data_IF_378806738567
#
_entry.id   IF_378806738567
#
_cell.length_a   1.000
_cell.length_b   1.000
_cell.length_c   1.000
_cell.angle_alpha   90.00
_cell.angle_beta   90.00
_cell.angle_gamma   90.00
#
_symmetry.space_group_name_H-M   'P 1'
#
loop_
_entity.id
_entity.type
_entity.pdbx_description
1 polymer ?
#
# COMPACT_ATOMS: atom_id res chain seq x y z
N UNK A 1 19.03 5.95 -1.45
CA UNK A 1 19.53 6.40 -0.59
C UNK A 1 19.08 5.75 1.28
N UNK A 2 17.93 5.73 1.47
CA UNK A 2 18.14 5.56 2.89
C UNK A 2 18.11 3.96 2.92
N UNK A 3 17.47 2.96 1.94
CA UNK A 3 17.96 1.36 2.41
C UNK A 3 19.22 1.05 1.71
N UNK A 4 20.06 2.10 0.78
CA UNK A 4 21.20 1.61 0.93
C UNK A 4 22.21 1.83 1.75
N UNK A 5 22.09 2.98 2.52
CA UNK A 5 22.90 3.33 3.88
C UNK A 5 22.82 1.99 4.84
N UNK A 6 21.72 1.71 5.17
CA UNK A 6 21.44 0.67 6.04
C UNK A 6 21.89 -0.77 5.35
N UNK A 7 21.39 -0.86 4.17
CA UNK A 7 22.29 -2.13 3.87
C UNK A 7 23.74 -2.12 3.42
N UNK A 8 24.47 -0.88 3.50
CA UNK A 8 25.60 -1.04 3.96
C UNK A 8 26.12 -0.63 5.05
N UNK A 9 25.58 -1.12 6.15
CA UNK A 9 26.19 -0.71 7.46
C UNK A 9 26.32 0.69 7.67
N UNK A 10 26.05 1.77 7.47
CA UNK A 10 26.49 3.09 7.02
C UNK A 10 25.28 3.77 8.17
N UNK A 11 23.89 3.26 8.76
CA UNK A 11 23.17 3.63 9.73
C UNK A 11 22.59 2.37 10.35
N UNK A 12 21.89 1.99 11.46
CA UNK A 12 21.30 1.37 12.18
C UNK A 12 19.98 1.08 12.18
N UNK A 13 19.33 2.72 11.95
CA UNK A 13 18.14 2.48 11.66
C UNK A 13 17.72 3.90 11.05
N UNK A 14 16.55 3.85 10.82
CA UNK A 14 15.86 4.74 9.65
C UNK A 14 14.34 4.81 9.45
N UNK A 15 13.76 6.13 9.82
CA UNK A 15 12.51 6.09 9.15
C UNK A 15 11.80 5.82 7.84
N UNK A 16 10.91 4.93 7.86
CA UNK A 16 10.43 4.22 6.74
C UNK A 16 8.98 4.49 6.66
N UNK A 17 7.80 4.16 5.27
CA UNK A 17 6.72 4.13 5.48
C UNK A 17 6.48 2.66 4.63
N UNK A 18 5.36 2.05 5.95
CA UNK A 18 4.94 0.73 5.57
C UNK A 18 4.80 0.23 4.41
N UNK A 19 4.46 0.89 3.48
CA UNK A 19 4.09 0.31 2.06
C UNK A 19 4.86 1.01 1.06
N UNK A 20 6.22 1.02 1.17
CA UNK A 20 7.18 1.75 0.36
C UNK A 20 7.51 0.84 -0.64
N UNK A 21 8.04 0.66 -1.70
CA UNK A 21 8.43 -0.28 -2.40
C UNK A 21 9.20 -1.14 -2.43
N UNK A 22 10.29 -0.27 -2.11
CA UNK A 22 11.90 -0.93 -1.57
C UNK A 22 11.68 -1.64 -0.27
N UNK A 23 11.18 -1.35 0.44
CA UNK A 23 10.43 -2.17 1.89
C UNK A 23 10.25 -3.88 1.08
N UNK A 24 9.63 -3.58 0.17
CA UNK A 24 9.23 -5.28 -0.17
C UNK A 24 10.50 -6.48 -0.30
N UNK A 25 11.76 -5.95 -0.85
CA UNK A 25 12.72 -6.78 -0.91
C UNK A 25 13.93 -5.92 0.18
N UNK A 26 14.02 -5.54 1.23
CA UNK A 26 14.66 -4.55 1.94
C UNK A 26 15.45 -5.79 3.46
N UNK A 27 16.31 -6.26 3.72
CA UNK A 27 16.59 -7.09 4.73
C UNK A 27 16.63 -6.58 6.19
N UNK A 28 15.64 -5.73 6.62
CA UNK A 28 15.00 -5.03 7.72
C UNK A 28 14.44 -5.10 8.05
N UNK A 29 13.74 -4.85 9.45
CA UNK A 29 12.45 -5.70 10.21
C UNK A 29 12.11 -4.25 10.84
N UNK A 30 10.87 -4.19 10.59
CA UNK A 30 9.34 -2.94 10.65
C UNK A 30 9.57 -2.94 12.29
N UNK A 31 9.87 -2.34 12.88
CA UNK A 31 9.35 -1.91 14.62
C UNK A 31 7.76 -1.55 14.71
N UNK A 32 7.57 -2.26 15.53
CA UNK A 32 6.21 -1.86 16.11
C UNK A 32 5.96 -0.23 17.03
N UNK A 33 5.09 0.36 16.58
CA UNK A 33 5.08 1.97 17.38
C UNK A 33 3.99 1.56 18.32
N UNK A 34 4.31 0.73 19.58
CA UNK A 34 3.40 0.45 20.60
C UNK A 34 2.97 1.64 21.18
N UNK A 35 3.79 3.02 21.22
CA UNK A 35 3.76 4.19 21.92
C UNK A 35 2.36 5.47 20.98
N UNK A 36 1.85 4.67 19.92
CA UNK A 36 1.35 5.37 18.95
C UNK A 36 1.30 6.73 18.65
N UNK A 37 3.19 6.71 18.75
CA UNK A 37 3.54 8.13 18.81
C UNK A 37 3.37 8.52 16.88
N UNK A 38 3.49 8.16 16.05
CA UNK A 38 2.88 8.57 14.91
C UNK A 38 0.88 7.97 14.61
N UNK A 39 -0.01 8.91 14.13
CA UNK A 39 -0.98 8.91 13.36
C UNK A 39 -1.09 7.48 12.82
N UNK A 40 -2.13 6.50 12.51
CA UNK A 40 -2.90 6.12 11.53
C UNK A 40 -2.97 6.32 10.63
N UNK A 41 -2.78 5.58 8.87
CA UNK A 41 -2.55 6.41 7.45
C UNK A 41 -3.54 5.40 7.24
N UNK A 42 -4.57 4.88 7.29
CA UNK A 42 -5.20 3.52 6.61
C UNK A 42 -5.61 4.55 5.66
N UNK A 43 -5.45 4.16 4.16
CA UNK A 43 -6.27 4.60 2.83
C UNK A 43 -7.65 4.06 3.16
N UNK A 44 -8.41 4.58 2.68
CA UNK A 44 -9.86 4.81 2.35
C UNK A 44 -10.49 5.75 0.79
N UNK A 45 -11.96 4.72 0.95
CA UNK A 45 -12.71 5.56 -0.30
C UNK A 45 -13.72 6.62 0.21
N UNK A 46 -13.00 8.02 -0.21
CA UNK A 46 -14.46 8.80 -0.09
C UNK A 46 -15.38 9.24 -1.13
N UNK A 47 -16.22 9.18 -1.11
CA UNK A 47 -17.21 9.34 -2.22
C UNK A 47 -18.31 9.93 -2.24
N UNK A 48 -18.45 11.32 -2.88
CA UNK A 48 -19.58 12.53 -2.47
C UNK A 48 -20.99 11.79 -2.20
N UNK A 49 -21.72 11.94 -1.20
CA UNK A 49 -22.95 11.46 -0.65
C UNK A 49 -24.05 11.56 -1.80
N UNK A 50 -24.32 12.60 -2.78
CA UNK A 50 -24.86 12.55 -3.86
C UNK A 50 -24.55 11.93 -4.90
N UNK A 51 -23.30 10.88 -5.35
CA UNK A 51 -23.44 9.84 -6.00
C UNK A 51 -23.64 8.95 -5.39
N UNK A 52 -23.33 8.02 -4.27
CA UNK A 52 -23.91 7.25 -3.64
C UNK A 52 -25.52 6.97 -3.46
N UNK A 53 -25.91 8.35 -3.25
CA UNK A 53 -27.67 8.37 -3.65
C UNK A 53 -28.10 7.55 -4.95
N UNK A 54 -27.60 8.33 -6.36
CA UNK A 54 -27.90 8.39 -7.31
C UNK A 54 -27.07 7.04 -7.73
N UNK A 55 -26.47 6.52 -7.34
CA UNK A 55 -25.89 4.77 -7.71
C UNK A 55 -25.52 4.30 -6.39
N UNK A 56 -26.62 3.40 -6.05
CA UNK A 56 -25.97 2.52 -4.64
C UNK A 56 -25.72 1.47 -4.86
N UNK A 57 -25.38 0.99 -5.85
CA UNK A 57 -25.08 -0.55 -6.22
C UNK A 57 -23.02 -0.13 -6.14
N UNK A 58 -22.89 1.32 -5.83
CA UNK A 58 -21.15 1.23 -5.72
C UNK A 58 -21.06 1.44 -4.50
N UNK A 59 -21.74 1.07 -3.52
CA UNK A 59 -21.64 1.37 -1.87
C UNK A 59 -21.08 -0.45 -2.02
N UNK A 60 -21.46 -1.34 -2.67
CA UNK A 60 -21.14 -2.92 -2.61
C UNK A 60 -19.86 -3.22 -3.40
N UNK A 61 -19.39 -2.38 -4.24
CA UNK A 61 -17.73 -2.53 -5.35
C UNK A 61 -17.08 -1.82 -4.32
N UNK A 62 -17.33 -0.96 -3.70
CA UNK A 62 -16.55 -0.29 -3.23
C UNK A 62 -16.25 -0.76 -1.86
N UNK A 63 -16.91 -1.13 -0.98
CA UNK A 63 -17.00 -1.97 0.03
C UNK A 63 -16.38 -3.19 -0.16
N UNK A 64 -16.50 -3.89 -1.27
CA UNK A 64 -15.74 -5.44 -1.36
C UNK A 64 -13.97 -4.86 -1.26
N UNK A 65 -13.43 -3.84 -1.33
CA UNK A 65 -11.86 -3.48 -1.61
C UNK A 65 -11.33 -3.62 0.00
N UNK A 66 -12.54 -3.63 0.96
CA UNK A 66 -12.19 -2.87 2.35
C UNK A 66 -11.06 -4.40 3.28
N UNK A 67 -10.63 -3.97 3.72
CA UNK A 67 -9.29 -4.83 3.93
C UNK A 67 -8.60 -5.59 3.13
N UNK A 68 -8.99 -5.84 1.90
CA UNK A 68 -8.43 -6.55 0.78
C UNK A 68 -6.79 -6.20 0.47
N UNK A 69 -6.19 -5.33 0.52
CA UNK A 69 -4.49 -4.81 0.33
C UNK A 69 -4.20 -4.23 2.32
N UNK A 70 -2.97 -5.16 2.40
CA UNK A 70 -2.16 -5.26 3.58
C UNK A 70 -1.10 -4.06 3.19
N UNK A 71 -0.57 -4.04 4.01
CA UNK A 71 0.81 -2.88 3.91
C UNK A 71 2.15 -3.73 2.55
N UNK A 72 1.98 -4.99 3.48
CA UNK A 72 3.07 -6.20 2.53
C UNK A 72 2.17 -6.08 1.05
N UNK A 73 1.14 -6.01 0.89
CA UNK A 73 0.33 -6.00 -0.66
C UNK A 73 0.98 -4.40 -1.10
N UNK A 74 0.64 -3.71 -0.60
CA UNK A 74 0.90 -2.65 -1.10
C UNK A 74 2.72 -2.07 -1.31
N UNK A 75 3.00 -2.54 -0.47
CA UNK A 75 4.64 -2.31 -0.83
C UNK A 75 5.18 -3.14 -1.83
N UNK A 76 4.39 -4.47 -2.52
CA UNK A 76 4.67 -5.26 -3.39
C UNK A 76 4.08 -4.63 -4.98
N UNK A 77 3.04 -3.94 -4.73
CA UNK A 77 2.71 -2.90 -5.89
C UNK A 77 3.06 -1.70 -5.94
N UNK A 78 3.83 -1.00 -4.99
CA UNK A 78 4.45 0.13 -5.16
C UNK A 78 6.11 -0.44 -5.67
N UNK A 79 6.31 -1.23 -5.45
CA UNK A 79 8.07 -2.08 -5.96
C UNK A 79 7.71 -2.31 -7.62
N UNK A 80 6.55 -3.09 -7.93
CA UNK A 80 6.28 -2.97 -9.05
C UNK A 80 6.43 -1.75 -9.92
N UNK A 81 5.81 -1.01 -9.65
CA UNK A 81 5.30 0.92 -10.11
C UNK A 81 6.91 1.36 -10.49
N UNK A 82 7.76 1.48 -9.17
CA UNK A 82 8.59 2.39 -8.63
C UNK A 82 9.95 1.97 -9.20
N UNK A 83 10.45 0.87 -9.19
CA UNK A 83 11.76 -0.20 -9.23
C UNK A 83 11.61 -0.96 -10.84
N UNK A 84 10.24 -1.57 -10.43
CA UNK A 84 10.00 -2.66 -12.30
C UNK A 84 9.32 -1.71 -13.50
N UNK A 85 9.23 -0.69 -12.76
CA UNK A 85 8.51 0.23 -14.29
C UNK A 85 7.14 0.27 -14.84
N UNK A 86 6.09 -1.00 -14.10
CA UNK A 86 5.06 -1.57 -14.47
C UNK A 86 4.28 -0.36 -14.59
N UNK A 87 3.26 -0.04 -15.19
CA UNK A 87 1.83 0.79 -15.55
C UNK A 87 0.84 0.86 -14.19
N UNK A 88 1.07 1.53 -13.41
CA UNK A 88 -0.21 1.65 -12.20
C UNK A 88 -1.14 0.94 -13.05
N UNK A 89 -1.89 1.17 -13.51
CA UNK A 89 -3.17 0.66 -13.89
C UNK A 89 -2.94 -1.00 -14.12
N UNK A 90 -1.90 -1.48 -14.75
CA UNK A 90 -1.60 -2.98 -14.96
C UNK A 90 -1.41 -3.71 -13.42
N UNK A 91 -0.54 -2.84 -12.83
CA UNK A 91 -0.63 -3.63 -11.28
C UNK A 91 -1.93 -3.68 -10.81
N UNK A 92 -2.47 -2.51 -10.64
CA UNK A 92 -3.81 -2.46 -9.97
C UNK A 92 -4.72 -3.47 -10.80
N UNK A 93 -4.87 -3.90 -11.95
CA UNK A 93 -5.76 -4.53 -12.86
C UNK A 93 -5.14 -5.77 -12.46
N UNK A 94 -3.90 -6.46 -12.34
CA UNK A 94 -3.62 -7.72 -12.14
C UNK A 94 -4.43 -7.57 -10.82
N UNK A 95 -3.85 -6.89 -9.23
CA UNK A 95 -4.10 -7.24 -8.40
C UNK A 95 -5.94 -7.69 -8.47
N UNK A 96 -6.30 -6.89 -9.14
CA UNK A 96 -8.11 -7.09 -8.40
C UNK A 96 -8.46 -8.35 -8.93
N UNK A 97 -8.21 -8.83 -10.60
CA UNK A 97 -7.97 -9.78 -11.43
C UNK A 97 -7.99 -11.58 -10.11
N UNK A 98 -6.75 -11.24 -9.41
CA UNK A 98 -6.19 -12.36 -8.29
C UNK A 98 -6.99 -12.15 -6.88
N UNK A 99 -7.82 -11.03 -7.21
CA UNK A 99 -8.93 -11.07 -5.80
C UNK A 99 -10.20 -11.23 -6.31
N UNK A 100 -10.23 -11.99 -7.89
CA UNK A 100 -11.42 -12.35 -8.03
C UNK A 100 -12.30 -10.97 -8.16
N UNK A 101 -12.17 -9.89 -8.38
CA UNK A 101 -12.80 -8.66 -8.54
C UNK A 101 -13.13 -8.04 -9.77
N UNK A 102 -12.35 -8.74 -10.59
CA UNK A 102 -12.86 -8.58 -12.18
C UNK A 102 -12.86 -9.83 -12.94
#
# INVERSE_FOLDING_TARGET
LKYTAIGRDEVDAMPIFTTDGQLSIAPITVLQDDKHLYPSYMSGNVVRSEVLIAHPELRLVLESLNHTITDQEMAKMNYAVETEHQLPADVAHKFLVDLKLM
#
